data_IF_646826944896
#
_entry.id   IF_646826944896
#
_cell.length_a   1.000
_cell.length_b   1.000
_cell.length_c   1.000
_cell.angle_alpha   90.00
_cell.angle_beta   90.00
_cell.angle_gamma   90.00
#
_symmetry.space_group_name_H-M   'P 1'
#
loop_
_entity.id
_entity.type
_entity.pdbx_description
1 polymer ?
#
# COMPACT_ATOMS: atom_id res chain seq x y z
N UNK A 1 -10.65 16.61 59.12
CA UNK A 1 -11.99 17.21 58.20
C UNK A 1 -11.13 17.82 56.74
N UNK A 2 -10.92 16.86 55.70
CA UNK A 2 -9.87 16.78 54.89
C UNK A 2 -10.88 18.01 53.63
N UNK A 3 -10.57 18.98 52.85
CA UNK A 3 -11.32 20.08 52.17
C UNK A 3 -11.80 19.22 51.23
N UNK A 4 -13.16 18.86 50.93
CA UNK A 4 -13.34 18.16 49.73
C UNK A 4 -12.72 18.73 48.11
N UNK A 5 -11.76 17.92 48.01
CA UNK A 5 -11.56 18.06 46.48
C UNK A 5 -12.31 17.68 45.31
N UNK A 6 -12.67 18.78 45.10
CA UNK A 6 -13.75 18.76 43.92
C UNK A 6 -13.14 17.83 42.63
N UNK A 7 -13.92 17.05 42.47
CA UNK A 7 -13.46 15.67 41.98
C UNK A 7 -14.31 15.90 40.58
N UNK A 8 -13.08 16.33 39.13
CA UNK A 8 -13.33 16.37 37.91
C UNK A 8 -14.05 15.26 36.99
N UNK A 9 -15.07 15.05 37.17
CA UNK A 9 -15.73 14.18 36.57
C UNK A 9 -16.31 14.49 35.12
N UNK A 10 -15.81 15.34 34.59
CA UNK A 10 -15.62 15.58 33.17
C UNK A 10 -14.27 14.63 32.36
N UNK A 11 -12.58 15.31 33.41
CA UNK A 11 -11.28 14.38 33.41
C UNK A 11 -11.49 13.10 33.52
N UNK A 12 -12.39 12.23 34.30
CA UNK A 12 -12.30 10.93 34.62
C UNK A 12 -13.10 10.56 33.14
N UNK A 13 -14.23 10.88 33.04
CA UNK A 13 -15.11 10.26 32.11
C UNK A 13 -14.23 10.20 30.52
N UNK A 14 -13.39 11.29 30.41
CA UNK A 14 -13.11 11.63 29.02
C UNK A 14 -11.69 10.23 29.07
N UNK A 15 -11.20 10.23 30.15
CA UNK A 15 -9.78 8.94 30.22
C UNK A 15 -10.41 8.05 30.05
N UNK A 16 -11.79 7.75 30.27
CA UNK A 16 -12.27 6.28 30.40
C UNK A 16 -13.19 6.09 28.91
N UNK A 17 -13.50 7.18 28.28
CA UNK A 17 -13.80 7.28 27.01
C UNK A 17 -12.77 7.01 26.01
N UNK A 18 -11.56 7.24 26.11
CA UNK A 18 -10.39 7.49 25.20
C UNK A 18 -9.98 6.59 25.66
N UNK A 19 -9.28 6.14 26.41
CA UNK A 19 -8.57 4.79 26.76
C UNK A 19 -9.12 3.65 26.68
N UNK A 20 -8.46 2.20 26.97
CA UNK A 20 -9.22 1.19 27.07
C UNK A 20 -9.13 0.74 28.72
N UNK A 21 -8.64 1.83 30.15
CA UNK A 21 -8.89 1.33 31.56
C UNK A 21 -10.20 1.04 31.42
N UNK A 22 -9.89 -0.06 32.72
CA UNK A 22 -11.49 -0.55 33.10
C UNK A 22 -12.31 0.69 34.24
N UNK A 23 -13.28 0.12 34.87
CA UNK A 23 -13.75 1.29 35.65
C UNK A 23 -13.23 1.13 36.99
N UNK A 24 -12.61 -0.39 37.47
CA UNK A 24 -12.01 -0.26 38.45
C UNK A 24 -10.41 0.18 38.45
N UNK A 25 -9.76 -0.27 37.64
CA UNK A 25 -8.30 0.86 37.59
C UNK A 25 -8.70 2.29 37.46
N UNK A 26 -9.80 2.85 36.60
CA UNK A 26 -9.69 4.26 37.14
C UNK A 26 -10.25 4.77 38.15
N UNK A 27 -10.93 3.73 39.28
CA UNK A 27 -11.63 3.93 40.22
C UNK A 27 -10.10 4.22 41.10
N UNK A 28 -9.37 2.96 41.42
CA UNK A 28 -8.01 3.40 41.69
C UNK A 28 -7.13 4.04 41.60
N UNK A 29 -7.29 4.64 40.44
CA UNK A 29 -6.34 6.06 40.10
C UNK A 29 -6.37 6.87 40.58
N UNK A 30 -8.01 7.36 40.67
CA UNK A 30 -8.04 8.80 41.19
C UNK A 30 -8.86 8.41 42.40
N UNK A 31 -8.96 7.57 43.63
CA UNK A 31 -8.93 7.18 44.78
C UNK A 31 -10.30 7.17 45.00
N UNK A 32 -11.55 6.97 43.86
CA UNK A 32 -13.20 7.08 43.91
C UNK A 32 -13.55 5.14 44.08
N UNK A 33 -14.43 5.43 45.27
CA UNK A 33 -14.71 4.56 45.78
C UNK A 33 -15.65 3.98 44.33
N UNK A 34 -15.60 2.53 44.14
CA UNK A 34 -15.94 1.39 42.91
C UNK A 34 -17.71 1.71 42.66
N UNK A 35 -18.04 1.56 43.82
CA UNK A 35 -19.56 1.95 43.31
C UNK A 35 -20.07 3.58 43.24
N UNK A 36 -19.36 4.26 43.41
CA UNK A 36 -19.79 5.70 43.29
C UNK A 36 -19.22 5.67 41.72
N UNK A 37 -18.62 5.82 41.17
CA UNK A 37 -18.04 5.47 40.03
C UNK A 37 -18.81 5.14 38.87
N UNK A 38 -19.03 3.54 39.20
CA UNK A 38 -20.07 2.72 38.43
C UNK A 38 -21.69 3.41 38.20
N UNK A 39 -22.08 3.92 39.42
CA UNK A 39 -23.34 5.09 39.30
C UNK A 39 -23.41 5.97 38.73
N UNK A 40 -21.87 6.92 38.74
CA UNK A 40 -22.06 7.66 37.83
C UNK A 40 -21.57 7.62 36.21
N UNK A 41 -21.20 6.36 35.96
CA UNK A 41 -21.01 5.66 34.48
C UNK A 41 -21.91 5.25 33.93
N UNK A 42 -22.97 4.82 34.68
CA UNK A 42 -23.97 3.89 34.49
C UNK A 42 -25.34 5.19 34.08
N UNK A 43 -25.16 6.48 35.08
CA UNK A 43 -25.91 7.39 34.51
C UNK A 43 -25.77 8.18 33.67
N UNK A 44 -24.51 8.47 33.04
CA UNK A 44 -23.89 8.70 31.63
C UNK A 44 -23.72 7.98 30.84
N UNK A 45 -23.94 6.80 31.01
CA UNK A 45 -23.82 5.80 29.43
C UNK A 45 -22.43 5.88 29.09
N UNK A 46 -21.35 5.95 30.23
CA UNK A 46 -20.12 5.70 29.52
C UNK A 46 -19.33 4.81 28.86
N UNK A 47 -19.82 3.41 29.00
CA UNK A 47 -19.47 2.48 28.29
C UNK A 47 -20.04 2.80 26.47
N UNK A 48 -21.28 3.16 26.39
CA UNK A 48 -21.67 3.27 25.29
C UNK A 48 -21.62 4.39 24.39
N UNK A 49 -21.08 5.76 25.25
CA UNK A 49 -19.75 6.93 24.70
C UNK A 49 -18.54 6.50 24.69
N UNK A 50 -17.82 5.31 24.65
CA UNK A 50 -16.88 4.71 24.50
C UNK A 50 -16.88 4.10 23.33
N UNK A 51 -17.90 2.86 23.44
CA UNK A 51 -18.49 2.74 21.94
C UNK A 51 -18.60 3.38 20.88
N UNK A 52 -19.23 4.19 20.93
CA UNK A 52 -19.54 5.26 19.93
C UNK A 52 -17.80 6.05 19.81
N UNK A 53 -17.35 6.28 20.32
CA UNK A 53 -15.88 6.98 20.53
C UNK A 53 -15.32 6.24 19.44
N UNK A 54 -15.26 4.69 20.12
CA UNK A 54 -14.18 3.72 18.95
C UNK A 54 -14.69 3.38 17.33
N UNK A 55 -16.08 3.14 17.20
CA UNK A 55 -16.98 3.95 16.37
C UNK A 55 -16.42 5.38 15.04
N UNK A 56 -16.72 6.18 16.34
CA UNK A 56 -16.26 7.45 15.28
C UNK A 56 -14.54 7.21 15.27
N UNK A 57 -13.61 6.87 15.65
CA UNK A 57 -12.70 6.94 15.58
C UNK A 57 -11.87 6.24 14.83
N UNK A 58 -12.21 4.64 14.59
CA UNK A 58 -12.19 4.03 12.82
C UNK A 58 -12.81 4.33 12.29
N UNK A 59 -14.11 5.26 12.27
CA UNK A 59 -13.89 5.82 10.61
C UNK A 59 -13.40 7.47 10.82
N UNK A 60 -13.30 7.51 11.21
CA UNK A 60 -12.28 8.76 10.65
C UNK A 60 -10.53 8.79 10.31
N UNK A 61 -10.73 7.32 10.81
CA UNK A 61 -8.95 6.88 10.50
C UNK A 61 -9.37 6.46 9.21
N UNK A 62 -9.95 5.47 9.11
CA UNK A 62 -10.19 4.92 7.35
C UNK A 62 -10.58 6.20 6.64
N UNK A 63 -10.94 7.21 6.65
CA UNK A 63 -11.24 8.43 5.92
C UNK A 63 -10.13 9.47 5.70
N UNK A 64 -9.14 9.36 6.89
CA UNK A 64 -7.66 9.89 6.83
C UNK A 64 -6.65 8.81 5.50
N UNK A 65 -6.86 7.81 5.80
CA UNK A 65 -6.40 6.66 5.82
C UNK A 65 -6.83 6.99 4.12
N UNK A 66 -7.96 6.66 3.42
CA UNK A 66 -8.37 6.43 2.01
C UNK A 66 -7.98 8.12 1.76
N UNK A 67 -8.01 9.25 2.14
CA UNK A 67 -7.91 10.30 1.58
C UNK A 67 -6.53 10.76 1.78
N UNK A 68 -5.55 10.37 2.41
CA UNK A 68 -3.98 10.23 2.35
C UNK A 68 -3.33 9.68 0.91
N UNK A 69 -4.30 8.22 0.53
CA UNK A 69 -4.25 7.36 -0.34
C UNK A 69 -4.88 8.17 -1.95
N UNK A 70 -5.46 8.84 -1.95
CA UNK A 70 -5.80 9.08 -3.07
C UNK A 70 -5.20 10.30 -3.32
N UNK A 71 -4.35 11.15 -2.33
CA UNK A 71 -3.74 12.31 -2.58
C UNK A 71 -2.38 11.47 -2.94
N UNK A 72 -1.98 10.64 -2.87
CA UNK A 72 -0.80 10.18 -2.80
C UNK A 72 -1.04 10.07 -4.69
N UNK A 73 -2.11 9.30 -4.79
CA UNK A 73 -2.30 8.43 -6.30
C UNK A 73 -2.37 9.44 -7.35
N UNK A 74 -3.07 10.80 -6.78
CA UNK A 74 -3.25 12.04 -7.56
C UNK A 74 -1.61 12.77 -7.75
N UNK A 75 -1.26 12.76 -6.74
CA UNK A 75 0.35 13.22 -6.95
C UNK A 75 0.86 12.45 -7.68
N UNK A 76 1.02 11.57 -7.70
CA UNK A 76 1.94 10.22 -8.32
C UNK A 76 1.52 10.22 -10.13
N UNK A 77 -0.09 10.49 -10.23
CA UNK A 77 -0.61 10.55 -11.48
C UNK A 77 -0.22 12.20 -12.22
N UNK A 78 -0.23 13.08 -11.19
CA UNK A 78 0.01 14.24 -12.00
C UNK A 78 1.96 14.69 -12.23
N UNK A 79 2.30 13.50 -11.50
CA UNK A 79 4.14 13.75 -11.75
C UNK A 79 3.84 12.88 -13.66
N UNK A 80 3.45 11.70 -13.35
CA UNK A 80 3.18 11.12 -14.84
C UNK A 80 2.79 12.35 -15.84
N UNK A 81 1.71 12.84 -16.09
CA UNK A 81 1.43 14.02 -16.48
C UNK A 81 2.36 15.06 -16.89
N UNK A 82 2.93 15.63 -15.51
CA UNK A 82 3.91 15.93 -15.78
C UNK A 82 5.19 16.38 -16.93
N UNK A 83 5.51 15.01 -16.57
CA UNK A 83 7.17 14.19 -17.63
C UNK A 83 5.97 14.24 -19.36
N UNK A 84 4.99 13.47 -19.23
CA UNK A 84 4.19 13.61 -20.64
C UNK A 84 4.07 15.11 -21.48
N UNK A 85 3.50 16.01 -20.24
CA UNK A 85 3.49 17.30 -20.95
C UNK A 85 5.35 17.69 -21.69
N UNK A 86 6.37 17.45 -20.82
CA UNK A 86 7.85 17.60 -21.43
C UNK A 86 8.33 16.88 -22.67
N UNK A 87 7.24 15.45 -22.80
CA UNK A 87 7.63 15.11 -23.67
C UNK A 87 7.10 15.71 -24.98
N UNK A 88 5.52 15.46 -24.58
CA UNK A 88 5.05 16.05 -25.72
C UNK A 88 5.21 17.62 -26.23
N UNK A 89 5.83 18.19 -25.24
CA UNK A 89 6.36 19.70 -25.59
C UNK A 89 8.02 19.42 -26.32
N UNK A 90 8.63 18.32 -26.30
CA UNK A 90 10.06 18.30 -26.58
C UNK A 90 9.44 17.69 -28.34
N UNK A 91 8.90 16.69 -28.26
CA UNK A 91 8.05 16.12 -29.39
C UNK A 91 7.65 16.82 -30.29
N UNK A 92 7.30 18.01 -30.31
CA UNK A 92 6.40 19.34 -31.56
C UNK A 92 7.38 19.33 -31.94
N UNK A 93 8.81 19.83 -31.20
CA UNK A 93 9.76 20.74 -32.16
C UNK A 93 9.95 19.62 -32.66
N UNK A 94 9.83 20.16 -34.36
CA UNK A 94 10.43 19.36 -35.40
C UNK A 94 11.88 19.07 -35.43
N UNK A 95 12.73 20.02 -35.08
CA UNK A 95 14.25 20.16 -34.49
C UNK A 95 14.83 19.25 -33.70
N UNK A 96 14.27 18.98 -32.68
CA UNK A 96 14.29 18.47 -31.54
C UNK A 96 16.13 17.54 -31.49
N UNK A 97 15.11 17.03 -32.36
CA UNK A 97 15.82 15.39 -32.50
C UNK A 97 17.10 15.60 -33.41
N UNK A 98 17.16 16.71 -33.91
CA UNK A 98 18.22 17.00 -35.10
C UNK A 98 19.43 18.12 -34.25
N UNK A 99 19.18 18.84 -33.14
CA UNK A 99 20.28 19.26 -32.61
C UNK A 99 21.11 19.36 -31.51
N UNK A 100 22.12 18.97 -31.83
CA UNK A 100 23.19 18.66 -31.21
C UNK A 100 24.42 19.67 -30.46
N UNK A 101 24.63 19.25 -29.47
CA UNK A 101 25.89 20.30 -28.28
C UNK A 101 27.06 19.83 -29.03
N UNK A 102 27.45 20.60 -29.81
CA UNK A 102 29.08 20.34 -30.24
C UNK A 102 29.84 21.49 -29.53
N UNK A 103 31.22 20.85 -28.98
CA UNK A 103 32.06 21.04 -28.23
C UNK A 103 33.20 21.30 -28.94
N UNK A 104 34.00 22.65 -29.41
CA UNK A 104 35.28 22.92 -30.57
C UNK A 104 36.31 23.19 -29.57
N UNK A 105 36.93 22.78 -30.17
CA UNK A 105 38.45 23.47 -29.10
C UNK A 105 39.79 24.02 -30.17
N UNK A 106 39.80 25.38 -29.86
CA UNK A 106 40.17 26.18 -30.79
C UNK A 106 41.73 26.70 -29.95
N UNK A 107 42.69 27.38 -30.33
CA UNK A 107 43.62 28.36 -30.11
C UNK A 107 43.44 29.82 -30.47
N UNK A 108 43.76 30.55 -29.53
CA UNK A 108 43.67 31.95 -29.62
C UNK A 108 44.39 32.97 -28.54
N UNK A 109 45.07 33.20 -29.31
CA UNK A 109 46.27 33.83 -28.44
C UNK A 109 47.09 32.81 -27.09
N UNK A 110 47.44 31.77 -28.07
CA UNK A 110 48.26 30.55 -26.89
C UNK A 110 47.53 30.34 -26.19
N UNK A 111 46.58 31.02 -25.69
CA UNK A 111 45.19 30.23 -24.71
C UNK A 111 44.32 28.81 -25.48
N UNK A 112 43.80 27.94 -24.87
CA UNK A 112 43.32 26.78 -25.41
C UNK A 112 41.63 27.09 -24.48
N UNK A 113 40.52 27.59 -25.56
CA UNK A 113 39.47 27.98 -25.52
C UNK A 113 38.55 26.72 -25.65
N UNK A 114 37.97 26.78 -25.23
CA UNK A 114 36.29 25.62 -25.90
C UNK A 114 35.09 26.57 -25.55
N UNK A 115 34.59 26.20 -26.78
CA UNK A 115 33.17 26.51 -27.21
C UNK A 115 32.41 25.74 -27.36
N UNK A 116 30.97 25.96 -26.62
CA UNK A 116 30.34 25.03 -26.46
C UNK A 116 29.31 25.32 -27.38
N UNK A 117 28.54 25.27 -28.61
CA UNK A 117 27.83 25.65 -29.57
C UNK A 117 26.38 24.46 -29.67
N UNK A 118 25.09 25.31 -30.23
CA UNK A 118 24.42 24.37 -30.56
C UNK A 118 24.07 24.28 -31.79
N UNK A 119 24.31 22.74 -32.88
CA UNK A 119 23.95 23.04 -34.28
C UNK A 119 23.01 21.89 -34.47
N UNK A 120 21.92 22.37 -35.28
CA UNK A 120 21.09 21.52 -35.88
C UNK A 120 21.67 21.13 -37.38
N UNK A 121 21.54 19.29 -37.16
CA UNK A 121 21.92 18.65 -38.58
C UNK A 121 20.80 17.98 -39.17
N UNK A 122 21.16 17.45 -40.29
CA UNK A 122 20.33 16.96 -40.99
C UNK A 122 19.74 15.17 -40.64
N UNK A 123 20.85 14.89 -40.40
CA UNK A 123 20.57 13.85 -39.70
C UNK A 123 19.75 13.77 -38.08
N UNK A 124 19.25 12.87 -37.65
CA UNK A 124 17.96 12.55 -36.74
C UNK A 124 19.45 11.80 -35.66
N UNK A 125 19.33 12.15 -34.29
CA UNK A 125 19.62 11.51 -33.34
C UNK A 125 18.61 10.82 -32.98
N UNK A 126 19.14 9.29 -33.42
CA UNK A 126 18.14 8.16 -32.87
C UNK A 126 17.94 7.78 -31.44
N UNK A 127 19.42 8.20 -30.90
CA UNK A 127 19.02 7.92 -29.24
C UNK A 127 18.42 8.44 -28.94
N UNK A 128 18.31 9.62 -28.56
CA UNK A 128 17.62 10.78 -27.86
C UNK A 128 16.06 10.36 -28.04
N UNK A 129 15.56 9.60 -29.89
CA UNK A 129 14.37 9.37 -29.84
C UNK A 129 14.33 8.43 -29.15
N UNK A 130 15.16 7.03 -28.86
CA UNK A 130 14.98 5.76 -28.48
C UNK A 130 14.95 5.89 -26.95
N UNK A 131 15.45 7.37 -25.92
CA UNK A 131 15.08 8.09 -24.91
C UNK A 131 13.71 8.53 -24.57
N UNK A 132 13.18 9.09 -25.51
CA UNK A 132 11.62 9.60 -25.71
C UNK A 132 10.76 8.79 -25.63
N UNK A 133 11.07 7.50 -26.67
CA UNK A 133 10.33 6.45 -26.51
C UNK A 133 10.36 5.26 -25.07
N UNK A 134 11.12 5.22 -24.59
CA UNK A 134 11.76 4.48 -23.65
C UNK A 134 10.75 5.43 -22.38
N UNK A 135 11.11 6.99 -22.41
CA UNK A 135 10.58 7.77 -21.04
C UNK A 135 8.25 7.50 -21.29
N UNK A 136 8.36 7.48 -22.44
CA UNK A 136 6.85 7.18 -22.81
C UNK A 136 6.34 6.20 -22.20
N UNK A 137 7.10 5.00 -22.64
CA UNK A 137 6.65 3.69 -21.76
C UNK A 137 6.77 3.52 -20.45
N UNK A 138 7.68 4.27 -19.65
CA UNK A 138 7.81 4.42 -18.34
C UNK A 138 6.92 5.15 -17.96
N UNK A 139 6.30 6.17 -18.20
CA UNK A 139 5.12 6.91 -18.08
C UNK A 139 3.75 6.10 -18.33
N UNK A 140 3.61 5.54 -19.40
CA UNK A 140 2.65 4.24 -19.38
C UNK A 140 2.36 3.44 -18.28
N UNK A 141 3.33 2.52 -17.90
CA UNK A 141 3.57 1.68 -16.67
C UNK A 141 2.89 2.12 -15.60
N UNK A 142 3.81 3.29 -15.28
CA UNK A 142 3.21 4.27 -14.19
C UNK A 142 1.96 4.49 -14.23
N UNK A 143 1.45 4.74 -14.85
CA UNK A 143 -0.52 5.20 -15.03
C UNK A 143 -1.05 3.77 -14.98
N UNK A 144 -0.74 2.68 -15.51
CA UNK A 144 -1.56 1.64 -15.43
C UNK A 144 -0.94 0.82 -14.04
N UNK A 145 0.13 1.06 -13.94
CA UNK A 145 0.34 1.13 -12.20
C UNK A 145 -0.71 0.82 -10.83
N UNK A 146 -0.46 2.69 -11.09
CA UNK A 146 -1.68 3.56 -10.35
C UNK A 146 -2.80 3.17 -10.50
N UNK A 147 -3.17 3.05 -11.44
CA UNK A 147 -5.12 2.34 -11.78
C UNK A 147 -4.99 0.97 -11.99
N UNK A 148 -4.19 0.28 -11.31
CA UNK A 148 -4.56 -1.08 -11.18
C UNK A 148 -4.77 -1.71 -12.46
N UNK A 149 -4.91 -1.05 -13.75
CA UNK A 149 -4.91 -2.32 -15.16
C UNK A 149 -3.64 -2.67 -15.70
N UNK A 150 -4.43 -4.19 -15.71
CA UNK A 150 -3.79 -5.28 -16.16
C UNK A 150 -3.88 -4.82 -17.39
N UNK A 151 -2.42 -5.62 -17.83
CA UNK A 151 -2.20 -5.60 -19.74
C UNK A 151 -2.71 -7.03 -19.62
N UNK A 152 -3.41 -6.88 -21.07
CA UNK A 152 -3.51 -8.27 -21.55
C UNK A 152 -2.35 -9.41 -21.73
N UNK A 153 -1.70 -9.31 -21.57
CA UNK A 153 -0.43 -10.46 -22.01
C UNK A 153 -0.30 -10.17 -19.71
N UNK A 154 -0.24 -9.95 -19.00
CA UNK A 154 -0.28 -9.77 -17.16
C UNK A 154 -1.84 -10.59 -17.09
N UNK A 155 -2.73 -10.10 -17.64
CA UNK A 155 -3.92 -10.99 -17.77
C UNK A 155 -4.05 -12.34 -17.81
N UNK A 156 -3.32 -12.83 -18.85
CA UNK A 156 -3.34 -14.26 -19.59
C UNK A 156 -2.37 -14.63 -18.52
N UNK A 157 -1.58 -14.60 -18.19
CA UNK A 157 -0.28 -14.95 -17.45
C UNK A 157 -0.82 -15.17 -15.69
N UNK A 158 -2.04 -14.29 -15.26
CA UNK A 158 -2.66 -14.46 -13.94
C UNK A 158 -3.74 -15.29 -14.06
N UNK A 159 -4.10 -15.79 -15.32
CA UNK A 159 -5.12 -16.77 -15.73
C UNK A 159 -4.38 -18.24 -15.93
N UNK A 160 -3.47 -18.28 -16.48
CA UNK A 160 -2.27 -19.36 -16.63
C UNK A 160 -1.86 -19.71 -14.74
N UNK A 161 -1.58 -18.85 -13.91
CA UNK A 161 -1.21 -18.83 -13.03
C UNK A 161 -2.08 -19.70 -11.86
N UNK A 162 -3.42 -18.86 -11.42
CA UNK A 162 -4.67 -19.29 -11.45
C UNK A 162 -5.16 -20.84 -11.70
N UNK A 163 -5.01 -20.78 -12.61
CA UNK A 163 -5.26 -22.46 -13.22
C UNK A 163 -4.35 -23.35 -12.90
N UNK A 164 -2.66 -23.12 -12.84
CA UNK A 164 -2.11 -23.91 -12.36
C UNK A 164 -1.81 -24.11 -10.38
N UNK A 165 -2.20 -22.76 -9.98
CA UNK A 165 -2.72 -23.23 -8.36
C UNK A 165 -3.71 -23.68 -8.26
N UNK A 166 -5.02 -23.89 -9.05
CA UNK A 166 -6.16 -24.63 -8.84
C UNK A 166 -5.93 -26.28 -8.94
N UNK A 167 -5.03 -26.60 -10.27
CA UNK A 167 -4.31 -27.65 -10.18
C UNK A 167 -3.77 -28.09 -8.71
N UNK A 168 -2.82 -27.49 -8.51
CA UNK A 168 -1.97 -27.94 -7.11
C UNK A 168 -2.85 -27.89 -6.03
N UNK A 169 -3.61 -27.28 -5.78
CA UNK A 169 -4.79 -27.86 -4.57
C UNK A 169 -5.20 -28.93 -4.71
N UNK A 170 -6.18 -28.95 -5.82
CA UNK A 170 -6.65 -30.27 -6.59
C UNK A 170 -5.78 -31.48 -6.03
N UNK A 171 -4.81 -31.43 -6.56
CA UNK A 171 -3.40 -32.29 -6.54
C UNK A 171 -2.87 -32.55 -4.90
N UNK A 172 -3.05 -31.46 -4.14
CA UNK A 172 -3.12 -31.61 -2.69
C UNK A 172 -4.13 -32.10 -1.81
N UNK A 173 -5.33 -31.80 -2.31
CA UNK A 173 -6.43 -32.44 -1.78
C UNK A 173 -6.45 -33.57 -2.05
N UNK A 174 -6.16 -34.11 -3.56
CA UNK A 174 -6.06 -36.07 -3.60
C UNK A 174 -5.17 -36.53 -3.34
N UNK A 175 -4.63 -36.06 -2.76
CA UNK A 175 -3.37 -36.66 -2.06
C UNK A 175 -3.25 -36.86 -0.67
N UNK A 176 -4.49 -35.57 0.28
CA UNK A 176 -4.82 -35.93 1.50
C UNK A 176 -5.68 -36.92 1.34
N UNK A 177 -6.37 -37.44 0.86
CA UNK A 177 -7.24 -38.40 0.61
C UNK A 177 -6.38 -39.58 0.63
N UNK A 178 -5.64 -39.74 -0.02
CA UNK A 178 -4.89 -41.16 -0.35
C UNK A 178 -4.59 -41.67 0.99
N UNK A 179 -3.51 -40.52 1.89
CA UNK A 179 -2.89 -40.75 2.53
C UNK A 179 -4.02 -41.50 4.18
N UNK A 180 -4.96 -41.33 3.95
CA UNK A 180 -5.92 -41.69 5.01
C UNK A 180 -6.21 -43.06 4.90
N UNK A 181 -6.46 -43.44 3.70
CA UNK A 181 -6.17 -44.98 3.26
C UNK A 181 -5.71 -46.13 3.77
N UNK A 182 -5.67 -47.03 5.12
CA UNK A 182 -5.17 -47.72 5.30
C UNK A 182 -5.53 -48.81 4.99
N UNK A 183 -4.90 -50.13 3.61
CA UNK A 183 -5.22 -50.83 3.73
C UNK A 183 -3.99 -52.22 4.58
N UNK A 184 -4.78 -52.50 5.59
CA UNK A 184 -4.66 -53.84 6.29
C UNK A 184 -4.80 -55.12 5.49
N UNK A 185 -4.06 -55.24 5.04
CA UNK A 185 -3.71 -56.83 4.29
C UNK A 185 -3.28 -57.99 5.70
N UNK A 186 -4.63 -58.63 6.17
CA UNK A 186 -3.24 -59.84 7.14
C UNK A 186 -3.17 -60.59 6.39
N UNK A 187 -1.94 -61.27 6.41
CA UNK A 187 -1.53 -62.48 5.74
C UNK A 187 -1.58 -63.12 6.73
N UNK A 188 -2.19 -63.57 7.56
CA UNK A 188 -2.03 -65.15 8.60
C UNK A 188 -3.09 -66.21 8.19
N UNK A 189 -2.17 -67.57 8.08
CA UNK A 189 -2.84 -68.70 7.63
C UNK A 189 -4.08 -68.98 9.29
N UNK A 190 -5.35 -68.62 9.29
CA UNK A 190 -6.26 -68.78 10.41
C UNK A 190 -6.48 -70.28 10.28
N UNK A 191 -5.62 -71.11 11.14
CA UNK A 191 -5.90 -72.58 11.29
C UNK A 191 -5.91 -72.30 12.92
N UNK A 192 -7.45 -73.10 13.37
CA UNK A 192 -6.68 -74.12 14.54
C UNK A 192 -7.51 -72.77 15.74
N UNK A 193 -9.03 -72.49 15.94
CA UNK A 193 -9.72 -72.68 16.72
C UNK A 193 -11.32 -73.48 16.48
N UNK A 194 -10.54 -75.01 16.74
CA UNK A 194 -12.05 -75.72 16.81
C UNK A 194 -11.08 -76.92 17.56
N UNK A 195 -11.74 -76.75 18.55
CA UNK A 195 -11.36 -78.13 20.18
C UNK A 195 -12.19 -77.48 21.60
#
# INVERSE_FOLDING_TARGET
>A
MAAGKKLDWAAIKTEYISTNISQRDLAKKYGIAPRTLQQMAGREHWFDKRKSHKAKLVKKSLQKIATKESNLLAKELSVADKIASVLDKALSDAQQFQRHIVQTKYKEDGAEIWDTKEKIFDKVDMQSLKQAADTLQTVEKMKRSMLNILTESERTQLEIARERLELEKQKAEAADKTDNEVHVVLEGDWKELAE
#
